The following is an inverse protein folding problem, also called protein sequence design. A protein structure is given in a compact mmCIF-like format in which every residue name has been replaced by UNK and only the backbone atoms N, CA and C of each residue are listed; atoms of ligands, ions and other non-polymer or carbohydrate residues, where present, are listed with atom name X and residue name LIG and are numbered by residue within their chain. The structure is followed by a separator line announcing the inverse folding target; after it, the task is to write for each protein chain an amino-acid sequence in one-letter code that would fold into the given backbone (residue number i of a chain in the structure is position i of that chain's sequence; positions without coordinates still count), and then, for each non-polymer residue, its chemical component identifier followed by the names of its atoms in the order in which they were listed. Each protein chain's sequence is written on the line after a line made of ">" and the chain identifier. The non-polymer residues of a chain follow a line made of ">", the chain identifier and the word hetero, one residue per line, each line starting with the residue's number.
data_IF_731816461356
#
_entry.id   IF_731816461356
#
_cell.length_a   1.000
_cell.length_b   1.000
_cell.length_c   1.000
_cell.angle_alpha   90.00
_cell.angle_beta   90.00
_cell.angle_gamma   90.00
#
_symmetry.space_group_name_H-M   'P 1'
#
loop_
_entity.id
_entity.type
_entity.pdbx_description
1 polymer ?
#
# COMPACT_ATOMS: atom_id res chain seq x y z
N UNK A 1 12.85 14.01 -0.72
CA UNK A 1 12.51 13.14 0.12
C UNK A 1 11.74 12.56 -1.36
N UNK A 2 12.41 11.38 -0.94
CA UNK A 2 11.83 10.65 -2.89
C UNK A 2 10.18 9.50 -2.50
N UNK A 3 9.47 10.20 -2.91
CA UNK A 3 8.12 9.52 -3.16
C UNK A 3 7.97 8.00 -4.37
N UNK A 4 7.20 7.17 -4.10
CA UNK A 4 7.15 6.06 -4.53
C UNK A 4 6.29 6.63 -6.10
N UNK A 5 6.60 6.03 -7.07
CA UNK A 5 6.53 6.62 -8.79
C UNK A 5 6.27 4.99 -9.16
N UNK A 6 5.39 4.90 -10.28
CA UNK A 6 5.10 4.18 -11.15
C UNK A 6 5.93 3.39 -11.94
N UNK A 7 6.33 1.77 -11.42
CA UNK A 7 7.81 1.11 -12.06
C UNK A 7 8.73 0.83 -10.49
N UNK A 8 8.31 1.41 -9.72
CA UNK A 8 9.08 1.02 -8.43
C UNK A 8 8.48 -0.54 -7.85
N UNK A 9 9.55 -0.83 -7.15
CA UNK A 9 8.79 -1.95 -6.45
C UNK A 9 9.70 -2.08 -5.17
N UNK A 10 8.68 -2.34 -3.91
CA UNK A 10 9.01 -2.22 -2.79
C UNK A 10 8.87 -3.31 -1.77
N UNK A 11 9.93 -4.23 -1.14
CA UNK A 11 9.91 -5.10 -0.62
C UNK A 11 10.92 -5.21 0.53
N UNK A 12 10.30 -6.32 1.31
CA UNK A 12 11.25 -6.36 3.14
C UNK A 12 12.48 -7.43 2.03
N UNK A 13 13.79 -6.65 2.79
CA UNK A 13 15.30 -6.90 2.12
C UNK A 13 15.48 -8.29 2.98
N UNK A 14 16.54 -9.18 2.16
CA UNK A 14 16.00 -10.48 2.82
C UNK A 14 17.09 -10.33 4.10
N UNK A 15 17.56 -9.69 4.72
CA UNK A 15 18.25 -9.59 6.01
C UNK A 15 17.19 -9.09 6.60
N UNK A 16 16.15 -8.64 6.71
CA UNK A 16 15.38 -8.58 7.65
C UNK A 16 14.01 -9.74 7.46
N UNK A 17 13.98 -10.18 6.35
CA UNK A 17 13.07 -11.39 6.16
C UNK A 17 12.07 -12.42 6.89
N UNK A 18 13.39 -13.06 7.70
CA UNK A 18 12.78 -13.62 8.77
C UNK A 18 13.04 -13.04 9.90
N UNK A 19 13.28 -12.01 9.99
CA UNK A 19 13.01 -11.15 11.50
C UNK A 19 11.47 -11.19 11.89
N UNK A 20 10.99 -10.81 13.08
CA UNK A 20 9.62 -11.27 13.93
C UNK A 20 9.09 -10.45 13.73
N UNK A 21 8.85 -9.15 13.34
CA UNK A 21 8.39 -8.12 12.80
C UNK A 21 7.77 -8.12 11.31
N UNK A 22 8.12 -9.21 10.64
CA UNK A 22 7.99 -9.74 9.14
C UNK A 22 7.09 -11.22 9.30
N UNK A 23 6.98 -11.62 10.31
CA UNK A 23 6.88 -13.20 10.33
C UNK A 23 5.33 -13.67 10.15
N UNK A 24 4.45 -12.60 9.83
CA UNK A 24 2.90 -12.89 9.44
C UNK A 24 3.26 -11.90 8.20
N UNK A 25 3.81 -11.56 7.62
CA UNK A 25 3.82 -10.30 6.26
C UNK A 25 2.94 -11.35 5.24
N UNK A 26 3.65 -12.41 5.00
CA UNK A 26 3.16 -13.29 3.61
C UNK A 26 1.34 -13.27 4.29
N UNK A 27 1.25 -13.53 5.04
CA UNK A 27 -0.27 -14.51 5.83
C UNK A 27 -1.37 -13.28 5.45
N UNK A 28 -0.39 -11.75 6.20
CA UNK A 28 -1.64 -11.05 5.91
C UNK A 28 -1.72 -9.97 4.45
N UNK A 29 -0.66 -10.47 3.84
CA UNK A 29 -0.82 -9.69 2.60
C UNK A 29 -2.06 -10.81 1.34
N UNK A 30 -1.99 -11.91 1.68
CA UNK A 30 -3.01 -12.73 1.34
C UNK A 30 -4.55 -11.96 1.64
N UNK A 31 -4.55 -11.71 3.08
CA UNK A 31 -6.11 -11.21 3.26
C UNK A 31 -6.26 -9.88 2.84
N UNK A 32 -5.65 -9.12 2.62
CA UNK A 32 -5.51 -7.70 2.35
C UNK A 32 -6.00 -7.76 0.62
N UNK A 33 -7.43 -7.19 0.26
CA UNK A 33 -7.63 -6.26 -1.05
C UNK A 33 -6.38 -5.07 -1.13
N UNK A 34 -5.56 -5.04 -2.16
CA UNK A 34 -5.02 -4.25 -2.95
C UNK A 34 -5.62 -3.30 -3.74
N UNK A 35 -5.35 -2.39 -3.70
CA UNK A 35 -5.49 -1.14 -4.48
C UNK A 35 -5.41 -1.18 -5.90
N UNK A 36 -5.89 -0.78 -6.84
CA UNK A 36 -5.89 -1.20 -8.24
C UNK A 36 -4.58 -0.39 -8.72
N UNK A 37 -3.82 0.21 -8.28
CA UNK A 37 -2.23 0.75 -8.40
C UNK A 37 -1.10 0.55 -7.81
N UNK A 38 -1.78 -0.51 -6.97
CA UNK A 38 -0.85 -1.27 -6.63
C UNK A 38 -0.72 -3.27 -7.27
N UNK A 39 0.27 -3.65 -7.62
CA UNK A 39 0.45 -5.12 -7.76
C UNK A 39 0.85 -5.76 -6.34
N UNK A 40 0.55 -6.54 -5.68
CA UNK A 40 1.01 -6.84 -4.14
C UNK A 40 1.25 -8.40 -4.93
N UNK A 41 2.74 -9.43 -4.26
CA UNK A 41 2.97 -10.36 -4.35
C UNK A 41 3.69 -10.89 -2.90
N UNK A 42 2.87 -11.73 -2.26
CA UNK A 42 2.81 -12.55 -0.64
C UNK A 42 3.80 -13.24 -0.67
N UNK A 43 4.29 -13.93 -1.93
CA UNK A 43 5.56 -15.26 -1.84
C UNK A 43 6.94 -14.18 -1.70
N UNK A 44 7.24 -13.43 -2.53
CA UNK A 44 8.39 -12.42 -2.46
C UNK A 44 7.97 -10.89 -1.31
N UNK A 45 6.95 -10.82 -0.75
CA UNK A 45 6.79 -10.14 0.11
C UNK A 45 7.30 -8.86 -0.25
N UNK A 46 6.77 -8.51 -1.95
CA UNK A 46 7.10 -7.32 -2.72
C UNK A 46 5.60 -6.61 -3.05
N UNK A 47 5.83 -4.98 -3.16
CA UNK A 47 4.39 -4.28 -3.74
C UNK A 47 5.40 -3.68 -5.05
N UNK A 48 4.61 -3.42 -6.20
CA UNK A 48 4.62 -2.69 -7.29
C UNK A 48 4.39 -1.52 -7.63
N UNK A 49 4.40 -0.05 -7.70
CA UNK A 49 3.61 0.50 -8.29
C UNK A 49 3.27 0.95 -9.72
N UNK A 50 2.18 0.39 -10.02
CA UNK A 50 1.29 0.34 -11.35
C UNK A 50 0.66 1.45 -12.35
N UNK A 51 0.55 2.28 -11.27
CA UNK A 51 0.08 3.75 -11.77
C UNK A 51 -0.13 4.94 -10.57
N UNK A 52 -0.67 6.22 -11.03
CA UNK A 52 -1.19 6.70 -10.02
C UNK A 52 -2.07 6.30 -8.61
N UNK A 53 -1.87 6.80 -7.68
CA UNK A 53 -3.28 6.47 -6.59
C UNK A 53 -4.80 7.43 -7.19
N UNK A 54 -5.42 6.22 -7.59
CA UNK A 54 -6.61 6.60 -7.63
C UNK A 54 -7.98 6.70 -6.27
N UNK A 55 -8.68 8.10 -6.40
CA UNK A 55 -9.45 7.73 -5.15
C UNK A 55 -10.49 6.87 -5.84
N UNK A 56 -10.83 5.99 -5.02
CA UNK A 56 -12.12 5.05 -4.84
C UNK A 56 -12.93 5.56 -3.83
N UNK A 57 -14.29 5.42 -4.09
CA UNK A 57 -14.94 5.76 -2.49
C UNK A 57 -15.25 4.52 -2.11
N UNK A 58 -15.39 4.80 -0.70
CA UNK A 58 -15.17 3.19 0.63
C UNK A 58 -13.86 2.63 0.31
N UNK A 59 -12.87 3.01 -0.72
CA UNK A 59 -11.47 2.69 0.04
C UNK A 59 -11.03 3.16 1.44
N UNK A 60 -11.56 4.46 1.57
CA UNK A 60 -11.37 4.90 2.68
C UNK A 60 -12.16 5.17 4.05
N UNK A 61 -11.79 4.74 5.17
CA UNK A 61 -12.31 4.81 6.42
C UNK A 61 -13.24 6.35 6.39
N UNK A 62 -13.22 7.31 6.25
CA UNK A 62 -13.02 8.82 6.29
C UNK A 62 -13.54 9.00 4.66
N UNK A 63 -14.64 10.12 4.98
CA UNK A 63 -14.85 11.03 3.77
C UNK A 63 -13.58 12.18 3.72
N UNK A 64 -13.46 12.08 2.47
CA UNK A 64 -12.89 12.97 2.15
C UNK A 64 -13.19 14.66 1.63
N UNK A 65 -14.87 14.28 1.32
CA UNK A 65 -15.40 15.43 1.47
C UNK A 65 -15.77 16.36 2.70
N UNK A 66 -15.84 16.07 3.90
CA UNK A 66 -15.49 16.77 4.86
C UNK A 66 -14.16 17.11 5.54
N UNK A 67 -13.21 16.39 4.83
CA UNK A 67 -11.22 17.13 4.76
C UNK A 67 -11.34 18.42 4.30
N UNK A 68 -11.95 17.94 2.61
CA UNK A 68 -12.22 19.44 1.99
C UNK A 68 -12.66 20.58 2.34
N UNK A 69 -13.89 20.28 2.84
CA UNK A 69 -14.97 21.25 3.54
C UNK A 69 -14.00 22.03 5.17
N UNK A 70 -13.77 21.09 5.55
CA UNK A 70 -13.13 22.15 7.07
C UNK A 70 -12.43 23.18 6.49
N UNK A 71 -11.31 22.52 5.93
CA UNK A 71 -10.16 23.41 5.13
C UNK A 71 -10.34 24.60 4.68
N UNK A 72 -11.74 24.95 3.75
CA UNK A 72 -12.30 25.53 3.36
C UNK A 72 -12.76 26.74 3.65
N UNK A 73 -13.17 27.13 5.19
CA UNK A 73 -13.69 27.44 6.08
C UNK A 73 -12.81 28.70 6.51
#
# INVERSE_FOLDING_TARGET
>A
KDLLKEGDVVGVREASANGPLFAEATERMKTLTAPSWLEVNPESRTASVKGGAVYTPGEQVFDLGVVVEFYNR
#
